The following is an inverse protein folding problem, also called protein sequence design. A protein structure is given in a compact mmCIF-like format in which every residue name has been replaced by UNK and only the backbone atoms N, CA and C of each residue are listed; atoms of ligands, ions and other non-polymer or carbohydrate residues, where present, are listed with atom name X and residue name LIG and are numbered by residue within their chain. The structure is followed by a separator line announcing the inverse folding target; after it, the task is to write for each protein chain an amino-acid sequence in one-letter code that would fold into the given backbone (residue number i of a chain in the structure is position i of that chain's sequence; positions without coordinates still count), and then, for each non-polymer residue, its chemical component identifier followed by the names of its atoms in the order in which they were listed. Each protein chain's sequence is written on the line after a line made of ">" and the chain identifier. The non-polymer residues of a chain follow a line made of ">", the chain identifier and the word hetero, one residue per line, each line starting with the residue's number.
data_IF_669462092530
#
_entry.id   IF_669462092530
#
_cell.length_a   1.000
_cell.length_b   1.000
_cell.length_c   1.000
_cell.angle_alpha   90.00
_cell.angle_beta   90.00
_cell.angle_gamma   90.00
#
_symmetry.space_group_name_H-M   'P 1'
#
loop_
_entity.id
_entity.type
_entity.pdbx_description
1 polymer ?
#
# COMPACT_ATOMS: atom_id res chain seq x y z
N UNK A 1 -24.16 -1.76 -10.75
CA UNK A 1 -23.06 -1.24 -10.82
C UNK A 1 -22.47 -0.97 -9.57
N UNK A 2 -22.76 -0.68 -8.41
CA UNK A 2 -21.78 -0.60 -7.10
C UNK A 2 -22.53 -1.87 -6.06
N UNK A 3 -23.39 -3.10 -6.57
CA UNK A 3 -23.43 -4.43 -6.42
C UNK A 3 -22.59 -5.05 -7.05
N UNK A 4 -22.30 -5.25 -7.99
CA UNK A 4 -21.23 -5.78 -8.65
C UNK A 4 -19.85 -5.95 -8.19
N UNK A 5 -19.58 -4.63 -7.26
CA UNK A 5 -18.07 -4.63 -6.82
C UNK A 5 -18.21 -4.93 -5.68
N UNK A 6 -19.19 -5.32 -4.59
CA UNK A 6 -19.09 -5.68 -3.49
C UNK A 6 -18.94 -6.71 -3.32
N UNK A 7 -19.50 -7.77 -4.47
CA UNK A 7 -20.12 -9.53 -4.61
C UNK A 7 -18.14 -9.57 -5.05
N UNK A 8 -17.52 -8.85 -5.85
CA UNK A 8 -16.35 -8.86 -6.25
C UNK A 8 -14.96 -9.17 -5.14
N UNK A 9 -15.24 -8.00 -4.73
CA UNK A 9 -13.86 -7.48 -3.91
C UNK A 9 -14.29 -7.68 -2.44
N UNK A 10 -15.63 -7.61 -2.00
CA UNK A 10 -15.98 -7.87 -0.66
C UNK A 10 -15.82 -6.44 0.38
N UNK A 11 -16.00 -5.40 -0.62
CA UNK A 11 -15.78 -4.03 -0.49
C UNK A 11 -16.34 -2.93 -1.11
N UNK A 12 -17.49 -2.25 -0.94
CA UNK A 12 -18.28 -1.30 -1.55
C UNK A 12 -17.61 -0.16 -2.39
N UNK A 13 -16.45 0.18 -1.20
CA UNK A 13 -15.64 1.77 -1.96
C UNK A 13 -14.82 1.85 -2.60
N UNK A 14 -14.22 2.41 -3.42
CA UNK A 14 -12.93 2.85 -3.80
C UNK A 14 -12.38 3.67 -3.03
N UNK A 15 -11.24 3.59 -3.06
CA UNK A 15 -10.41 3.29 -3.57
C UNK A 15 -10.02 1.70 -2.87
N UNK A 16 -9.47 0.86 -3.62
CA UNK A 16 -9.13 -0.51 -3.25
C UNK A 16 -7.59 -0.42 -3.54
N UNK A 17 -6.53 -0.67 -1.98
CA UNK A 17 -5.58 -0.46 -2.41
C UNK A 17 -4.69 -1.35 -2.75
N UNK A 18 -3.60 -1.97 -2.91
CA UNK A 18 -2.91 -3.35 -3.51
C UNK A 18 -1.39 -2.86 -2.60
N UNK A 19 -0.50 -3.73 -2.62
CA UNK A 19 0.80 -3.84 -2.23
C UNK A 19 1.46 -5.35 -2.51
N UNK A 20 2.56 -5.09 -3.47
CA UNK A 20 3.05 -6.26 -4.26
C UNK A 20 2.12 -7.24 -4.63
N UNK A 21 0.94 -7.27 -5.01
CA UNK A 21 -0.40 -7.90 -5.31
C UNK A 21 -1.04 -8.00 -3.89
N UNK A 22 -1.02 -7.94 -2.56
CA UNK A 22 -1.79 -8.07 -1.72
C UNK A 22 -2.88 -6.92 -1.30
N UNK A 23 -4.01 -7.08 -1.16
CA UNK A 23 -4.99 -6.48 -0.68
C UNK A 23 -4.85 -5.79 0.59
N UNK A 24 -4.82 -4.48 0.55
CA UNK A 24 -4.05 -3.87 1.95
C UNK A 24 -5.62 -3.60 2.36
N UNK A 25 -6.41 -2.81 2.08
CA UNK A 25 -7.88 -2.54 1.84
C UNK A 25 -8.31 -1.31 1.46
N UNK A 26 -8.94 0.14 1.75
CA UNK A 26 -9.26 1.64 1.71
C UNK A 26 -8.13 2.64 2.48
N UNK A 27 -8.90 3.98 2.24
CA UNK A 27 -7.88 4.89 2.52
C UNK A 27 -8.38 4.97 3.45
N UNK A 28 -9.06 4.40 4.27
CA UNK A 28 -8.84 4.55 6.06
C UNK A 28 -7.64 3.38 6.58
N UNK A 29 -7.72 2.43 6.01
CA UNK A 29 -7.24 1.31 6.44
C UNK A 29 -5.65 1.56 5.86
N UNK A 30 -5.77 1.98 4.79
CA UNK A 30 -4.17 2.92 4.09
C UNK A 30 -3.73 3.80 5.79
N UNK A 31 -4.48 5.02 5.45
CA UNK A 31 -4.00 5.74 6.67
C UNK A 31 -3.93 5.16 8.11
N UNK A 32 -4.39 4.22 8.91
CA UNK A 32 -4.22 3.21 9.48
C UNK A 32 -2.76 2.78 9.91
N UNK A 33 -2.24 2.33 8.77
CA UNK A 33 -0.94 1.49 8.57
C UNK A 33 -0.17 2.64 8.72
N UNK A 34 -0.45 3.62 7.62
CA UNK A 34 1.05 5.44 7.38
C UNK A 34 0.95 5.09 9.35
N UNK A 35 -0.24 5.32 10.15
CA UNK A 35 -0.24 6.40 12.10
C UNK A 35 0.07 5.27 12.52
N UNK A 36 -0.04 3.70 11.85
CA UNK A 36 0.49 2.85 12.82
C UNK A 36 2.03 2.63 12.24
N UNK A 37 2.96 3.61 11.42
CA UNK A 37 4.40 2.96 11.26
C UNK A 37 4.59 1.79 10.14
N UNK A 38 3.40 1.04 9.82
CA UNK A 38 3.97 -0.78 9.10
C UNK A 38 3.55 0.06 7.66
N UNK A 39 2.92 1.17 7.06
CA UNK A 39 3.12 1.36 5.45
C UNK A 39 4.36 1.94 4.79
N UNK A 40 5.25 2.34 5.71
CA UNK A 40 6.60 2.51 5.18
C UNK A 40 7.21 1.51 5.08
N UNK A 41 7.64 0.36 6.03
CA UNK A 41 8.51 -0.94 5.63
C UNK A 41 7.68 -1.72 4.47
N UNK A 42 6.26 -1.82 4.51
CA UNK A 42 5.54 -2.64 3.43
C UNK A 42 5.57 -1.74 1.98
N UNK A 43 6.17 -0.28 1.64
CA UNK A 43 6.54 0.10 0.62
C UNK A 43 7.86 -0.03 0.66
N UNK A 44 8.75 -0.48 1.01
CA UNK A 44 9.98 -0.45 1.14
C UNK A 44 10.21 -1.84 0.61
N UNK A 45 10.00 -2.93 1.10
CA UNK A 45 10.05 -4.33 0.66
C UNK A 45 9.30 -4.70 -0.54
N UNK A 46 8.33 -3.57 -0.96
CA UNK A 46 8.16 -3.74 -1.99
C UNK A 46 8.27 -2.77 -3.49
N UNK A 47 9.57 -2.36 -3.14
CA UNK A 47 10.93 -1.21 -4.18
C UNK A 47 10.02 -0.28 -4.26
N UNK A 48 8.70 0.29 -3.88
CA UNK A 48 7.52 1.00 -4.47
C UNK A 48 8.60 2.02 -3.60
N UNK A 49 9.49 2.92 -2.47
CA UNK A 49 10.27 3.72 -2.09
C UNK A 49 11.59 3.61 -2.14
N UNK A 50 11.86 4.38 -2.36
CA UNK A 50 13.81 4.27 -2.11
C UNK A 50 14.16 4.65 -0.11
N UNK A 51 14.21 3.98 0.89
CA UNK A 51 15.33 3.99 1.89
C UNK A 51 15.89 5.70 1.79
N UNK A 52 16.14 6.39 2.30
CA UNK A 52 17.02 7.46 2.81
C UNK A 52 18.57 6.63 2.90
N UNK A 53 18.87 5.58 3.26
CA UNK A 53 19.74 4.90 3.57
C UNK A 53 20.19 3.94 2.17
N UNK A 54 19.57 4.52 0.76
CA UNK A 54 19.92 3.91 0.17
C UNK A 54 20.99 4.86 -1.24
N UNK A 55 21.16 6.21 -0.93
CA UNK A 55 21.95 7.00 -1.55
C UNK A 55 23.57 6.90 -1.15
N UNK A 56 23.69 6.14 -0.44
CA UNK A 56 25.28 6.23 0.00
C UNK A 56 26.27 4.83 -0.49
N UNK A 57 25.28 4.60 -1.94
CA UNK A 57 26.72 3.68 -2.87
C UNK A 57 26.59 4.24 -4.26
N UNK A 58 27.27 4.91 -4.96
CA UNK A 58 28.07 5.54 -6.19
C UNK A 58 29.11 6.34 -6.32
N UNK A 59 30.17 5.49 -5.79
CA UNK A 59 31.34 5.99 -5.78
C UNK A 59 32.25 5.32 -7.03
N UNK A 60 32.19 5.25 -7.89
CA UNK A 60 33.66 4.84 -9.01
C UNK A 60 33.26 5.56 -10.11
#
# INVERSE_FOLDING_TARGET
>A
LQSALAEWTGQKTVPNIFIKGERIGGCDATMAMHNGGKLVPLLTEAGAIATAAATATLSL
#
